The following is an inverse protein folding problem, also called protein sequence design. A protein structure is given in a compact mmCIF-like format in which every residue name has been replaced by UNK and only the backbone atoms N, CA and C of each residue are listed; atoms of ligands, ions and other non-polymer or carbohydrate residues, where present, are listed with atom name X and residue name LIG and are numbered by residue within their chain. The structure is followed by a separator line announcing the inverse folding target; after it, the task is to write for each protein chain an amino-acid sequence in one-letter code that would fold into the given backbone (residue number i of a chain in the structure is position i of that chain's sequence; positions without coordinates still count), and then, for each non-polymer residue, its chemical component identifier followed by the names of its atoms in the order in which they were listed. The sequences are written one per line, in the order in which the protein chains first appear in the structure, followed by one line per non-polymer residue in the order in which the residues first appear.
data_IF_533393855683
#
_entry.id   IF_533393855683
#
_cell.length_a   1.000
_cell.length_b   1.000
_cell.length_c   1.000
_cell.angle_alpha   90.00
_cell.angle_beta   90.00
_cell.angle_gamma   90.00
#
_symmetry.space_group_name_H-M   'P 1'
#
loop_
_entity.id
_entity.type
_entity.pdbx_description
1 polymer ?
#
# COMPACT_ATOMS: atom_id res chain seq x y z
N UNK A 1 25.28 -19.33 -20.72
CA UNK A 1 25.62 -19.83 -19.06
C UNK A 1 26.34 -19.40 -18.33
N UNK A 2 26.10 -18.35 -17.43
CA UNK A 2 27.18 -17.60 -16.38
C UNK A 2 27.38 -18.75 -15.51
N UNK A 3 29.32 -18.50 -14.66
CA UNK A 3 29.36 -19.20 -13.67
C UNK A 3 28.07 -19.02 -11.95
N UNK A 4 27.77 -17.41 -12.23
CA UNK A 4 26.89 -17.46 -11.14
C UNK A 4 25.44 -18.17 -11.29
N UNK A 5 24.55 -18.13 -13.00
CA UNK A 5 23.59 -19.00 -13.66
C UNK A 5 23.75 -20.58 -12.98
N UNK A 6 25.17 -21.26 -13.50
CA UNK A 6 25.29 -22.69 -13.01
C UNK A 6 25.18 -22.64 -11.56
N UNK A 7 26.07 -21.73 -10.57
CA UNK A 7 25.89 -22.28 -9.20
C UNK A 7 24.19 -22.13 -8.64
N UNK A 8 23.64 -20.91 -9.45
CA UNK A 8 22.26 -20.80 -8.85
C UNK A 8 21.09 -22.35 -9.32
N UNK A 9 21.53 -22.64 -10.09
CA UNK A 9 21.10 -23.72 -10.90
C UNK A 9 21.30 -25.40 -9.87
N UNK A 10 22.29 -25.45 -9.79
CA UNK A 10 23.32 -26.81 -9.12
C UNK A 10 22.46 -26.89 -7.53
N UNK A 11 21.99 -25.18 -7.16
CA UNK A 11 21.79 -25.22 -5.76
C UNK A 11 20.40 -25.60 -5.77
N UNK A 12 19.22 -25.11 -6.74
CA UNK A 12 18.19 -25.83 -6.66
C UNK A 12 17.99 -26.91 -6.60
N UNK A 13 18.73 -27.70 -7.53
CA UNK A 13 18.75 -29.16 -8.10
C UNK A 13 19.20 -29.66 -6.57
N UNK A 14 20.22 -29.47 -6.05
CA UNK A 14 20.49 -29.71 -4.88
C UNK A 14 19.20 -30.36 -3.65
N UNK A 15 18.84 -29.08 -4.13
CA UNK A 15 17.38 -28.99 -3.35
C UNK A 15 15.98 -29.85 -3.89
N UNK A 16 16.06 -29.93 -4.85
CA UNK A 16 15.01 -30.78 -5.81
C UNK A 16 14.30 -29.95 -6.38
N UNK A 17 14.39 -28.49 -6.12
CA UNK A 17 13.43 -27.63 -6.58
C UNK A 17 13.28 -27.74 -7.89
N UNK A 18 11.95 -27.57 -8.77
CA UNK A 18 11.59 -26.87 -10.04
C UNK A 18 11.72 -25.62 -9.88
N UNK A 19 11.88 -24.80 -11.51
CA UNK A 19 11.79 -23.06 -11.63
C UNK A 19 9.94 -23.01 -11.19
N UNK A 20 9.23 -23.66 -11.22
CA UNK A 20 7.84 -23.67 -10.95
C UNK A 20 7.69 -23.21 -9.42
N UNK A 21 8.60 -23.70 -8.69
CA UNK A 21 8.49 -24.08 -7.03
C UNK A 21 9.74 -22.75 -6.50
N UNK A 22 10.66 -22.48 -7.61
CA UNK A 22 11.37 -20.86 -6.93
C UNK A 22 10.31 -20.41 -7.43
N UNK A 23 9.56 -19.89 -8.60
CA UNK A 23 8.69 -18.88 -8.49
C UNK A 23 7.31 -18.74 -8.28
N UNK A 24 6.75 -19.75 -7.25
CA UNK A 24 5.98 -19.84 -6.10
C UNK A 24 6.52 -19.15 -4.99
N UNK A 25 8.09 -19.57 -4.37
CA UNK A 25 8.16 -19.33 -3.14
C UNK A 25 8.92 -17.48 -3.70
N UNK A 26 9.67 -17.41 -4.86
CA UNK A 26 10.39 -16.06 -4.89
C UNK A 26 9.11 -15.47 -5.32
N UNK A 27 7.91 -15.37 -6.05
CA UNK A 27 6.66 -14.60 -6.88
C UNK A 27 7.69 -14.23 -8.04
N UNK A 28 8.96 -14.24 -8.46
CA UNK A 28 9.42 -14.20 -9.94
C UNK A 28 9.18 -15.44 -10.81
N UNK A 29 8.30 -14.03 -11.91
CA UNK A 29 8.39 -15.68 -13.35
C UNK A 29 9.37 -16.08 -13.88
N UNK A 30 8.80 -17.54 -13.94
CA UNK A 30 9.47 -18.51 -14.37
C UNK A 30 10.77 -18.01 -15.67
N UNK A 31 9.91 -17.54 -16.37
CA UNK A 31 10.71 -17.11 -17.71
C UNK A 31 12.12 -16.16 -16.98
N UNK A 32 11.98 -15.88 -15.91
CA UNK A 32 13.00 -14.43 -15.24
C UNK A 32 14.43 -15.67 -14.89
N UNK A 33 13.24 -16.54 -13.93
CA UNK A 33 14.72 -17.72 -13.49
C UNK A 33 15.18 -18.46 -14.43
N UNK A 34 14.81 -18.95 -15.49
CA UNK A 34 15.49 -19.51 -16.44
C UNK A 34 16.40 -18.22 -17.04
N UNK A 35 16.12 -17.42 -17.55
CA UNK A 35 17.03 -16.05 -18.51
C UNK A 35 18.28 -15.99 -16.93
N UNK A 36 18.07 -16.01 -15.54
CA UNK A 36 19.38 -16.08 -14.41
C UNK A 36 20.04 -16.93 -14.81
N UNK A 37 19.41 -17.92 -14.85
CA UNK A 37 20.51 -19.65 -14.66
C UNK A 37 21.22 -19.05 -16.44
N UNK A 38 20.73 -18.85 -17.26
CA UNK A 38 21.09 -18.66 -18.79
C UNK A 38 22.29 -17.93 -18.81
N UNK A 39 21.96 -16.87 -17.72
CA UNK A 39 22.85 -15.50 -17.31
C UNK A 39 22.47 -14.75 -18.83
N UNK A 40 21.22 -14.60 -19.09
CA UNK A 40 20.51 -13.67 -20.37
C UNK A 40 20.09 -12.65 -19.46
N UNK A 41 20.39 -11.92 -18.67
CA UNK A 41 19.66 -10.70 -17.89
C UNK A 41 19.47 -9.68 -18.71
N UNK A 42 19.25 -9.67 -20.40
CA UNK A 42 18.87 -8.65 -21.17
C UNK A 42 17.11 -9.26 -21.39
N UNK A 43 16.24 -10.27 -21.16
CA UNK A 43 15.04 -10.44 -20.85
C UNK A 43 14.71 -9.91 -19.63
N UNK A 44 15.19 -9.81 -18.53
CA UNK A 44 14.53 -9.03 -17.36
C UNK A 44 13.76 -7.70 -17.43
N UNK A 45 12.98 -7.42 -16.67
CA UNK A 45 12.16 -6.04 -16.88
C UNK A 45 12.99 -4.53 -16.08
N UNK A 46 14.43 -4.29 -16.87
CA UNK A 46 15.36 -3.23 -16.54
C UNK A 46 16.10 -4.01 -15.54
N UNK A 47 17.27 -3.18 -15.74
CA UNK A 47 18.42 -3.64 -15.05
C UNK A 47 18.57 -3.85 -13.48
N UNK A 48 17.85 -2.75 -13.17
CA UNK A 48 17.45 -2.64 -11.59
C UNK A 48 16.60 -3.75 -10.81
N UNK A 49 15.61 -4.44 -11.77
CA UNK A 49 15.01 -5.91 -10.95
C UNK A 49 16.10 -7.01 -11.20
N UNK A 50 17.42 -6.65 -11.96
CA UNK A 50 18.53 -8.14 -11.63
C UNK A 50 18.86 -8.05 -10.55
N UNK A 51 19.13 -7.69 -9.83
CA UNK A 51 20.13 -7.98 -8.49
C UNK A 51 19.33 -8.13 -7.37
N UNK A 52 17.78 -7.62 -7.67
CA UNK A 52 16.97 -7.98 -6.25
C UNK A 52 16.32 -9.47 -6.85
N UNK A 53 16.37 -9.78 -8.03
CA UNK A 53 15.90 -11.30 -8.36
C UNK A 53 17.13 -12.47 -8.49
N UNK A 54 18.11 -11.96 -8.46
CA UNK A 54 19.34 -13.14 -7.98
C UNK A 54 19.62 -13.15 -6.45
N UNK A 55 19.40 -12.44 -5.77
CA UNK A 55 18.90 -11.73 -4.20
C UNK A 55 18.09 -12.76 -3.72
N UNK A 56 16.60 -12.90 -4.27
CA UNK A 56 15.54 -13.30 -4.14
C UNK A 56 15.69 -15.03 -4.71
N UNK A 57 16.59 -15.26 -5.18
CA UNK A 57 16.43 -16.40 -5.84
C UNK A 57 17.70 -17.14 -4.94
N UNK A 58 18.60 -16.73 -4.87
CA UNK A 58 19.53 -17.43 -3.63
C UNK A 58 19.32 -17.64 -2.22
N UNK A 59 18.14 -16.79 -1.87
CA UNK A 59 17.75 -16.87 -0.27
C UNK A 59 16.74 -18.34 -0.70
N UNK A 60 15.95 -18.51 -1.57
CA UNK A 60 15.06 -19.86 -1.92
C UNK A 60 16.05 -20.77 -1.69
N UNK A 61 16.89 -21.02 -2.99
CA UNK A 61 17.70 -22.28 -2.74
C UNK A 61 18.80 -21.83 -1.35
N UNK A 62 18.58 -21.51 -0.38
CA UNK A 62 19.55 -21.36 1.04
C UNK A 62 20.82 -20.98 0.65
N UNK A 63 21.31 -20.39 -0.60
CA UNK A 63 22.89 -20.22 -0.69
C UNK A 63 22.81 -18.22 0.50
N UNK A 64 24.38 -17.92 0.47
CA UNK A 64 24.22 -16.67 0.95
C UNK A 64 24.56 -15.81 -0.28
N UNK A 65 23.49 -14.74 0.37
CA UNK A 65 22.67 -14.04 -0.67
C UNK A 65 23.88 -12.47 -0.85
N UNK A 66 24.59 -12.61 -0.04
CA UNK A 66 25.76 -11.46 -0.28
C UNK A 66 26.72 -11.91 -1.04
N UNK A 67 27.04 -13.27 -0.58
CA UNK A 67 28.57 -14.15 -1.60
C UNK A 67 28.48 -14.21 -2.75
N UNK A 68 26.44 -14.30 -3.88
CA UNK A 68 26.11 -14.78 -4.81
C UNK A 68 25.96 -13.51 -5.34
N UNK A 69 25.94 -12.02 -4.73
CA UNK A 69 25.50 -10.91 -5.54
C UNK A 69 27.50 -10.32 -5.36
N UNK A 70 28.18 -10.57 -4.84
CA UNK A 70 30.25 -10.58 -4.93
C UNK A 70 29.95 -11.14 -6.57
N UNK A 71 29.40 -12.33 -6.84
CA UNK A 71 29.66 -13.03 -7.63
C UNK A 71 28.91 -12.75 -8.85
N UNK A 72 27.79 -12.08 -8.94
CA UNK A 72 27.13 -11.31 -9.83
C UNK A 72 27.93 -9.94 -10.05
N UNK A 73 28.43 -8.82 -9.04
CA UNK A 73 28.98 -8.07 -9.54
C UNK A 73 30.71 -8.23 -10.22
N UNK A 74 31.20 -9.29 -10.48
CA UNK A 74 32.51 -9.60 -10.82
C UNK A 74 31.57 -10.24 -12.24
N UNK A 75 31.06 -11.07 -12.28
CA UNK A 75 30.46 -11.64 -14.09
C UNK A 75 29.64 -9.84 -14.65
N UNK A 76 29.22 -9.15 -14.19
CA UNK A 76 28.63 -7.87 -14.74
C UNK A 76 29.33 -6.88 -13.92
N UNK A 77 30.53 -6.06 -14.49
CA UNK A 77 31.26 -4.69 -14.35
C UNK A 77 29.82 -3.61 -14.49
N UNK A 78 29.44 -3.33 -13.22
CA UNK A 78 28.50 -2.30 -13.20
C UNK A 78 28.73 -0.71 -13.71
N UNK A 79 28.15 -0.63 -15.37
CA UNK A 79 28.50 0.91 -15.93
C UNK A 79 27.41 1.70 -15.42
N UNK A 80 26.75 1.38 -14.29
CA UNK A 80 25.33 2.25 -13.58
C UNK A 80 26.22 2.58 -12.92
N UNK A 81 26.09 4.20 -13.26
CA UNK A 81 26.48 4.97 -11.80
C UNK A 81 26.09 4.95 -10.07
N UNK A 82 26.70 4.53 -9.91
CA UNK A 82 26.07 4.50 -8.08
C UNK A 82 25.61 5.88 -7.66
N UNK A 83 24.45 6.25 -8.06
CA UNK A 83 23.58 7.04 -7.57
C UNK A 83 23.34 6.78 -5.85
N UNK A 84 24.31 7.62 -5.21
CA UNK A 84 24.44 7.44 -4.03
C UNK A 84 22.73 8.24 -3.48
N UNK A 85 21.80 7.91 -3.41
CA UNK A 85 20.61 8.20 -2.96
C UNK A 85 20.57 8.54 -1.52
N UNK A 86 20.94 9.32 -1.42
CA UNK A 86 21.52 10.25 0.28
C UNK A 86 20.02 9.66 0.83
N UNK A 87 20.26 8.97 2.11
CA UNK A 87 18.61 8.05 2.62
C UNK A 87 17.89 9.60 3.22
N UNK A 88 17.12 9.56 2.34
CA UNK A 88 16.12 10.72 2.48
C UNK A 88 15.51 10.29 3.64
N UNK A 89 16.04 11.09 4.74
CA UNK A 89 15.49 10.99 6.35
C UNK A 89 13.95 11.07 6.52
N UNK A 90 13.88 9.10 6.20
CA UNK A 90 12.24 8.98 6.49
C UNK A 90 11.98 9.17 7.98
N UNK A 91 11.47 9.58 8.41
CA UNK A 91 11.19 9.94 10.03
C UNK A 91 10.86 8.20 10.17
N UNK A 92 11.72 7.80 11.56
CA UNK A 92 11.90 6.50 11.44
C UNK A 92 10.54 6.04 12.30
N UNK A 93 9.86 5.33 11.41
CA UNK A 93 8.74 4.78 11.76
C UNK A 93 9.68 3.68 12.79
N UNK A 94 8.15 3.54 14.13
CA UNK A 94 9.31 2.68 15.30
C UNK A 94 9.13 1.78 15.41
N UNK A 95 9.66 0.97 14.47
CA UNK A 95 10.46 -0.24 14.80
C UNK A 95 10.55 -0.27 16.61
N UNK A 96 9.28 -1.08 16.47
CA UNK A 96 9.90 -2.00 18.11
C UNK A 96 10.55 -3.04 17.71
N UNK A 97 11.79 -2.38 18.26
CA UNK A 97 13.09 -3.39 18.52
C UNK A 97 12.51 -4.44 19.95
N UNK A 98 12.10 -5.56 19.66
CA UNK A 98 11.58 -6.59 20.57
C UNK A 98 13.22 -6.39 20.92
N UNK A 99 13.33 -6.83 22.47
CA UNK A 99 14.87 -6.59 23.01
C UNK A 99 15.44 -8.21 23.20
N UNK A 100 16.05 -8.29 21.73
CA UNK A 100 16.79 -9.72 21.43
C UNK A 100 17.95 -9.88 22.07
N UNK A 101 18.68 -8.58 22.29
CA UNK A 101 19.87 -8.76 22.88
C UNK A 101 19.95 -9.44 24.62
N UNK A 102 18.25 -9.28 24.88
CA UNK A 102 18.19 -9.73 26.30
C UNK A 102 18.24 -11.68 26.08
N UNK A 103 17.85 -12.34 24.99
CA UNK A 103 17.30 -13.57 25.17
C UNK A 103 18.60 -14.25 25.16
N UNK A 104 19.93 -14.13 25.03
CA UNK A 104 21.60 -15.20 25.71
C UNK A 104 21.83 -14.72 27.18
N UNK A 105 21.14 -13.45 27.42
CA UNK A 105 22.02 -13.46 28.71
C UNK A 105 20.59 -13.49 29.60
N UNK A 106 19.20 -13.00 29.26
CA UNK A 106 18.07 -13.40 30.39
C UNK A 106 17.79 -14.78 30.65
N UNK A 107 18.00 -15.75 29.34
CA UNK A 107 18.05 -17.35 29.46
C UNK A 107 19.13 -17.82 30.31
N UNK A 108 20.44 -17.09 30.62
CA UNK A 108 21.26 -17.77 31.32
C UNK A 108 21.34 -17.02 32.83
N UNK A 109 20.84 -15.97 33.14
CA UNK A 109 19.66 -15.31 34.39
C UNK A 109 18.88 -16.33 34.81
N UNK A 110 17.85 -16.57 34.06
CA UNK A 110 16.72 -17.60 34.66
C UNK A 110 17.55 -19.01 35.09
N UNK A 111 18.42 -19.64 34.15
CA UNK A 111 18.56 -20.96 34.20
C UNK A 111 19.42 -21.11 35.47
N UNK A 112 20.38 -19.60 35.44
CA UNK A 112 21.00 -19.91 37.24
C UNK A 112 19.78 -19.74 38.34
N UNK A 113 18.81 -18.83 37.92
CA UNK A 113 17.97 -18.47 38.97
C UNK A 113 17.27 -19.95 39.62
N UNK A 114 16.60 -20.70 38.44
CA UNK A 114 16.13 -22.14 38.46
C UNK A 114 17.02 -22.82 39.40
N UNK A 115 17.85 -23.03 39.14
CA UNK A 115 19.32 -23.65 40.01
C UNK A 115 19.18 -23.47 41.17
N UNK A 116 19.29 -22.29 41.93
CA UNK A 116 19.29 -21.70 42.89
C UNK A 116 18.30 -21.89 43.38
N UNK A 117 16.53 -21.77 42.85
CA UNK A 117 15.45 -21.85 43.05
C UNK A 117 15.51 -23.59 44.02
N UNK A 118 15.54 -24.33 42.96
CA UNK A 118 15.68 -25.70 43.41
C UNK A 118 16.97 -26.12 44.26
N UNK A 119 17.96 -25.55 44.56
CA UNK A 119 18.84 -26.09 45.82
C UNK A 119 18.59 -25.16 46.87
N UNK A 120 17.68 -24.39 46.81
CA UNK A 120 16.61 -23.46 48.31
C UNK A 120 15.10 -24.26 48.20
N UNK A 121 14.62 -25.36 47.45
CA UNK A 121 13.63 -25.99 47.84
C UNK A 121 14.07 -27.13 48.64
N UNK A 122 15.44 -27.94 47.46
CA UNK A 122 16.18 -28.82 48.50
C UNK A 122 16.93 -28.93 49.67
N UNK A 123 17.07 -27.33 50.51
CA UNK A 123 17.09 -27.06 51.28
C UNK A 123 16.58 -26.95 52.35
N UNK A 124 15.64 -26.56 51.92
CA UNK A 124 14.40 -26.27 52.78
C UNK A 124 13.28 -27.40 53.14
N UNK A 125 13.57 -28.62 51.80
CA UNK A 125 12.84 -29.94 51.96
C UNK A 125 13.75 -30.73 52.70
N UNK A 126 15.27 -30.65 52.99
CA UNK A 126 16.04 -31.56 54.08
C UNK A 126 16.05 -31.16 55.52
N UNK A 127 15.60 -29.47 55.57
CA UNK A 127 15.36 -29.12 57.19
C UNK A 127 14.08 -29.73 57.78
N UNK A 128 13.27 -29.80 56.56
CA UNK A 128 11.58 -29.89 56.95
C UNK A 128 10.85 -31.38 56.86
N UNK A 129 12.20 -31.99 56.31
CA UNK A 129 12.42 -33.31 56.82
C UNK A 129 12.05 -34.15 57.89
N UNK A 130 10.76 -34.08 58.72
CA UNK A 130 10.58 -34.27 60.09
C UNK A 130 11.44 -36.00 59.81
N UNK A 131 12.33 -36.21 61.11
CA UNK A 131 12.58 -37.47 61.02
C UNK A 131 11.68 -38.85 61.27
N UNK A 132 11.51 -39.61 59.94
CA UNK A 132 10.73 -40.70 59.78
C UNK A 132 11.06 -41.74 60.21
N UNK A 133 11.07 -42.04 61.57
CA UNK A 133 10.63 -42.83 62.63
C UNK A 133 9.98 -43.63 61.98
N UNK A 134 9.61 -44.56 61.67
CA UNK A 134 8.65 -45.61 60.44
C UNK A 134 8.46 -46.59 61.86
N UNK A 135 7.11 -46.21 62.71
CA UNK A 135 5.94 -47.49 63.27
C UNK A 135 4.82 -47.47 62.63
N UNK A 136 4.33 -48.87 62.18
CA UNK A 136 3.03 -49.07 61.94
C UNK A 136 1.62 -48.30 62.25
N UNK A 137 0.42 -47.97 62.07
CA UNK A 137 -0.28 -48.35 61.54
C UNK A 137 -1.89 -47.62 61.12
N UNK A 138 -2.29 -48.51 60.58
CA UNK A 138 -3.87 -48.50 59.36
C UNK A 138 -4.90 -48.13 60.37
N UNK A 139 -6.00 -47.26 60.11
CA UNK A 139 -7.37 -47.44 60.24
C UNK A 139 -8.04 -46.86 59.07
N UNK A 140 -9.68 -47.09 58.51
CA UNK A 140 -9.66 -46.88 57.32
C UNK A 140 -11.46 -46.19 58.06
N UNK A 141 -12.18 -45.58 57.32
CA UNK A 141 -13.64 -45.35 57.27
C UNK A 141 -14.12 -44.35 56.15
N UNK A 142 -15.12 -44.68 55.38
CA UNK A 142 -16.07 -44.15 54.94
C UNK A 142 -17.19 -43.47 55.36
N UNK A 143 -17.48 -41.95 54.69
CA UNK A 143 -19.03 -42.16 54.46
C UNK A 143 -19.42 -40.76 53.37
N UNK A 144 -20.85 -41.20 52.52
CA UNK A 144 -21.16 -39.95 52.19
C UNK A 144 -22.54 -39.07 52.70
N UNK A 145 -23.16 -38.51 52.29
CA UNK A 145 -23.74 -38.27 51.17
C UNK A 145 -24.48 -36.39 50.94
N UNK A 146 -25.32 -36.20 49.56
CA UNK A 146 -25.96 -35.23 49.47
C UNK A 146 -25.35 -33.66 48.67
N UNK A 147 -25.64 -33.26 47.80
CA UNK A 147 -26.88 -33.62 47.13
C UNK A 147 -27.92 -32.36 47.60
N UNK A 148 -28.52 -31.16 46.87
CA UNK A 148 -29.75 -30.37 46.83
C UNK A 148 -29.96 -29.72 45.37
N UNK A 149 -30.90 -29.14 44.58
CA UNK A 149 -30.61 -28.49 42.90
C UNK A 149 -32.17 -27.70 43.42
N UNK A 150 -33.23 -27.33 42.46
CA UNK A 150 -33.68 -25.57 42.25
C UNK A 150 -34.89 -25.83 42.33
N UNK A 151 -34.92 -24.20 42.31
CA UNK A 151 -36.10 -23.50 42.52
C UNK A 151 -36.37 -22.38 41.35
N UNK A 152 -36.87 -22.61 40.34
CA UNK A 152 -37.95 -21.89 39.82
C UNK A 152 -38.33 -20.24 39.75
N UNK A 153 -38.35 -19.56 38.73
CA UNK A 153 -39.77 -19.55 38.01
C UNK A 153 -41.27 -18.53 38.27
N UNK A 154 -41.77 -17.73 37.74
CA UNK A 154 -42.18 -17.67 36.56
C UNK A 154 -42.53 -16.50 35.63
N UNK A 155 -42.80 -15.53 34.42
CA UNK A 155 -43.50 -14.91 33.71
C UNK A 155 -43.91 -13.59 33.64
N UNK A 156 -43.99 -13.30 32.83
CA UNK A 156 -44.48 -13.46 31.89
C UNK A 156 -44.73 -12.29 30.58
N UNK A 157 -45.14 -12.51 29.23
CA UNK A 157 -44.95 -12.56 27.70
C UNK A 157 -46.50 -11.09 27.71
N UNK A 158 -46.03 -9.97 26.50
CA UNK A 158 -46.53 -9.77 25.73
C UNK A 158 -45.55 -8.83 24.95
N UNK A 159 -45.88 -8.90 23.45
CA UNK A 159 -46.79 -8.86 22.28
C UNK A 159 -47.25 -8.24 21.55
N UNK A 160 -47.42 -7.68 20.02
CA UNK A 160 -47.82 -6.63 19.33
C UNK A 160 -46.96 -5.42 19.19
N UNK A 161 -46.51 -4.74 17.95
CA UNK A 161 -46.75 -4.96 17.21
C UNK A 161 -47.96 -3.24 16.26
N UNK A 162 -47.91 -2.87 15.10
CA UNK A 162 -48.70 -2.26 14.25
C UNK A 162 -48.37 -1.00 13.54
N UNK A 163 -47.74 -0.56 12.90
CA UNK A 163 -48.45 0.44 11.49
C UNK A 163 -48.76 1.92 12.13
N UNK A 164 -48.57 2.59 10.97
CA UNK A 164 -49.12 3.42 9.95
C UNK A 164 -49.56 5.23 10.76
N UNK A 165 -49.55 5.93 9.85
CA UNK A 165 -49.41 6.63 8.30
C UNK A 165 -49.67 7.96 8.59
N UNK A 166 -48.49 8.42 7.40
CA UNK A 166 -48.62 9.43 6.81
C UNK A 166 -49.90 10.67 6.48
N UNK A 167 -49.77 11.72 5.21
CA UNK A 167 -50.68 12.73 5.21
C UNK A 167 -51.07 13.71 6.71
N UNK A 168 -51.56 15.33 6.21
CA UNK A 168 -51.23 15.90 5.07
C UNK A 168 -51.46 17.04 5.75
N UNK A 169 -50.66 17.73 4.48
CA UNK A 169 -52.04 19.09 4.12
C UNK A 169 -50.94 20.24 2.64
N UNK A 170 -51.78 20.90 1.95
CA UNK A 170 -50.80 21.83 0.76
C UNK A 170 -52.13 22.66 0.49
N UNK A 171 -51.69 23.85 0.88
CA UNK A 171 -51.84 24.97 0.02
C UNK A 171 -50.85 26.02 0.27
N UNK A 172 -50.50 27.31 -0.53
CA UNK A 172 -51.47 27.16 -1.86
C UNK A 172 -51.53 29.27 -2.05
N UNK A 173 -50.54 29.62 -3.24
CA UNK A 173 -50.24 31.03 -3.51
C UNK A 173 -49.43 31.12 -4.37
N UNK A 174 -50.76 31.96 -5.74
CA UNK A 174 -50.08 32.16 -6.65
C UNK A 174 -50.28 33.81 -7.10
N UNK A 175 -49.25 34.34 -7.30
CA UNK A 175 -49.57 36.09 -7.75
C UNK A 175 -48.88 36.40 -9.11
N UNK A 176 -49.29 37.03 -10.00
CA UNK A 176 -48.63 37.23 -11.29
C UNK A 176 -47.64 38.11 -11.82
N UNK A 177 -46.67 38.57 -12.58
CA UNK A 177 -45.84 39.25 -13.13
C UNK A 177 -46.48 40.96 -13.34
N UNK A 178 -45.65 41.79 -13.20
CA UNK A 178 -45.30 42.30 -14.72
C UNK A 178 -43.84 42.59 -14.90
N UNK A 179 -43.60 42.91 -16.40
CA UNK A 179 -42.54 42.83 -17.20
C UNK A 179 -42.27 44.15 -17.56
N UNK A 180 -41.20 44.73 -17.62
CA UNK A 180 -40.58 45.75 -18.74
C UNK A 180 -38.98 45.64 -18.71
N UNK A 181 -38.78 46.02 -19.95
CA UNK A 181 -37.54 45.47 -20.89
C UNK A 181 -36.49 46.03 -20.79
N UNK A 182 -35.07 46.33 -21.37
CA UNK A 182 -33.42 46.52 -21.08
C UNK A 182 -33.19 47.79 -21.32
N UNK A 183 -31.57 47.63 -20.54
CA UNK A 183 -30.63 48.33 -20.99
C UNK A 183 -30.01 47.93 -22.09
N UNK A 184 -30.24 48.57 -23.51
CA UNK A 184 -28.48 48.08 -24.55
C UNK A 184 -27.18 47.90 -23.81
N UNK A 185 -26.29 47.01 -24.15
CA UNK A 185 -25.28 46.90 -23.62
C UNK A 185 -24.55 46.32 -25.31
N UNK A 186 -23.92 47.54 -25.28
CA UNK A 186 -22.68 47.00 -26.70
C UNK A 186 -21.58 46.13 -26.10
N UNK A 187 -21.33 44.89 -27.23
CA UNK A 187 -20.75 43.90 -27.28
C UNK A 187 -19.28 44.39 -27.03
N UNK A 188 -18.94 43.82 -25.33
CA UNK A 188 -17.75 43.82 -24.85
C UNK A 188 -17.04 42.43 -24.93
N UNK A 189 -15.90 42.45 -25.94
CA UNK A 189 -14.98 41.43 -26.06
C UNK A 189 -14.61 40.92 -25.08
N UNK A 190 -14.85 39.95 -24.51
CA UNK A 190 -14.48 39.40 -23.75
C UNK A 190 -12.80 38.70 -24.06
N UNK A 191 -11.87 38.72 -23.24
CA UNK A 191 -10.09 38.26 -24.05
C UNK A 191 -10.38 36.88 -23.78
N UNK A 192 -10.41 36.54 -24.63
CA UNK A 192 -10.20 34.96 -25.32
C UNK A 192 -8.84 34.24 -24.07
N UNK A 193 -9.52 34.16 -23.00
CA UNK A 193 -8.72 32.65 -22.59
C UNK A 193 -8.16 31.38 -22.83
N UNK A 194 -7.30 31.03 -23.32
CA UNK A 194 -7.27 29.63 -24.01
C UNK A 194 -7.82 28.62 -23.02
N UNK A 195 -9.46 28.43 -22.88
CA UNK A 195 -9.92 27.51 -22.72
C UNK A 195 -8.82 26.02 -22.07
N UNK A 196 -8.23 25.65 -21.19
CA UNK A 196 -7.55 24.17 -21.46
C UNK A 196 -8.38 22.85 -21.64
N UNK A 197 -8.26 22.22 -22.57
CA UNK A 197 -9.46 21.11 -23.09
C UNK A 197 -8.45 20.24 -22.62
N UNK A 198 -9.19 19.34 -21.56
CA UNK A 198 -9.34 18.37 -21.06
C UNK A 198 -9.88 17.91 -21.25
N UNK A 199 -9.84 16.10 -22.01
CA UNK A 199 -10.50 15.19 -22.56
C UNK A 199 -9.88 13.50 -22.04
N UNK A 200 -10.92 13.33 -21.87
CA UNK A 200 -10.36 11.56 -21.34
C UNK A 200 -10.39 10.79 -22.30
N UNK A 201 -9.48 10.26 -23.03
CA UNK A 201 -8.80 9.43 -24.37
C UNK A 201 -9.26 7.69 -23.81
N UNK A 202 -9.06 7.27 -22.89
CA UNK A 202 -9.39 6.11 -22.42
C UNK A 202 -9.08 5.48 -21.38
N UNK A 203 -10.04 4.97 -20.74
CA UNK A 203 -9.47 4.08 -18.77
C UNK A 203 -8.85 2.82 -19.24
N UNK A 204 -8.03 2.44 -18.06
CA UNK A 204 -6.91 1.37 -18.30
C UNK A 204 -6.88 0.99 -16.96
N UNK A 205 -7.68 0.00 -16.23
CA UNK A 205 -7.86 -0.85 -14.96
C UNK A 205 -8.04 0.25 -14.07
N UNK A 206 -7.20 1.41 -13.89
CA UNK A 206 -7.26 1.84 -12.37
C UNK A 206 -6.67 3.31 -12.79
N UNK A 207 -6.41 3.68 -14.66
CA UNK A 207 -5.69 4.60 -14.95
C UNK A 207 -6.58 5.08 -15.98
N UNK A 208 -6.60 6.62 -15.84
CA UNK A 208 -7.75 7.24 -16.93
C UNK A 208 -6.47 8.08 -17.90
N UNK A 209 -6.50 8.07 -18.91
CA UNK A 209 -5.37 8.85 -19.80
C UNK A 209 -5.96 9.54 -20.43
N UNK A 210 -5.84 11.21 -19.86
CA UNK A 210 -6.65 12.43 -20.80
C UNK A 210 -5.17 13.12 -21.43
N UNK A 211 -6.37 13.38 -22.94
CA UNK A 211 -5.48 14.56 -23.54
C UNK A 211 -5.46 15.90 -23.42
N UNK A 212 -4.90 16.58 -23.04
CA UNK A 212 -4.17 17.99 -22.96
C UNK A 212 -4.13 18.88 -23.79
N UNK A 213 -5.12 19.83 -24.12
CA UNK A 213 -4.45 21.27 -25.44
C UNK A 213 -4.78 22.24 -24.74
N UNK A 214 -3.94 23.67 -24.90
CA UNK A 214 -2.72 23.09 -25.97
C UNK A 214 -1.21 22.70 -25.08
N UNK A 215 -0.85 21.74 -26.20
CA UNK A 215 0.68 21.74 -24.80
C UNK A 215 1.55 22.57 -24.65
N UNK A 216 2.26 22.63 -23.71
CA UNK A 216 2.76 23.10 -23.19
C UNK A 216 2.92 23.44 -21.65
N UNK A 217 2.58 24.72 -20.83
CA UNK A 217 2.63 24.91 -19.46
C UNK A 217 1.52 24.93 -18.82
N UNK A 218 1.46 24.19 -17.46
CA UNK A 218 -0.08 23.81 -17.04
C UNK A 218 0.01 23.68 -15.42
N UNK A 219 -1.03 24.54 -14.76
CA UNK A 219 -0.95 24.28 -13.29
C UNK A 219 -1.81 23.21 -12.60
N UNK A 220 -1.55 22.24 -11.94
CA UNK A 220 -2.08 21.22 -11.32
C UNK A 220 -2.29 21.56 -9.67
N UNK A 221 -3.49 21.92 -9.63
CA UNK A 221 -4.35 21.91 -8.22
C UNK A 221 -4.60 20.71 -7.55
N UNK A 222 -3.98 20.36 -6.18
CA UNK A 222 -4.31 19.51 -5.43
C UNK A 222 -5.23 20.09 -4.16
N UNK A 223 -6.49 19.90 -4.03
CA UNK A 223 -7.04 20.73 -2.71
C UNK A 223 -7.48 19.17 -1.83
N UNK A 224 -6.64 18.69 -0.63
CA UNK A 224 -7.21 17.90 0.54
C UNK A 224 -8.06 18.32 1.30
N UNK A 225 -9.04 17.30 1.23
CA UNK A 225 -9.83 17.60 2.50
C UNK A 225 -10.13 15.93 3.48
N UNK A 226 -8.72 15.81 3.60
CA UNK A 226 -8.42 14.64 4.89
C UNK A 226 -7.04 14.19 4.47
N UNK A 227 -6.47 13.01 5.15
CA UNK A 227 -5.20 12.45 4.79
C UNK A 227 -5.15 11.67 3.50
N UNK A 228 -4.50 12.52 2.56
CA UNK A 228 -4.25 11.27 1.58
C UNK A 228 -2.82 11.81 0.90
N UNK A 229 -2.53 10.96 0.31
CA UNK A 229 -0.88 11.04 -0.95
C UNK A 229 -1.18 11.56 -1.97
N UNK A 230 -0.30 12.49 -2.37
CA UNK A 230 -0.22 12.38 -3.85
C UNK A 230 1.47 12.70 -4.70
N UNK A 231 1.08 12.15 -5.83
CA UNK A 231 2.70 11.90 -6.46
C UNK A 231 2.39 12.07 -8.14
N UNK A 232 3.31 13.12 -8.47
CA UNK A 232 3.70 13.45 -9.63
C UNK A 232 4.54 13.12 -10.64
N UNK A 233 4.49 12.13 -11.26
CA UNK A 233 5.90 12.19 -12.29
C UNK A 233 6.06 12.53 -13.36
N UNK A 234 7.13 12.90 -13.87
CA UNK A 234 7.45 12.97 -15.93
C UNK A 234 7.00 12.21 -16.61
N UNK A 235 6.55 12.43 -17.70
CA UNK A 235 6.12 11.74 -18.91
C UNK A 235 5.04 10.68 -18.58
N UNK A 236 5.31 9.64 -17.46
CA UNK A 236 4.52 8.41 -17.62
C UNK A 236 4.66 7.79 -16.12
N UNK A 237 4.35 6.74 -15.73
CA UNK A 237 4.41 5.53 -14.07
C UNK A 237 5.44 5.74 -14.32
N UNK A 238 6.40 5.45 -15.24
CA UNK A 238 8.10 4.85 -15.18
C UNK A 238 8.62 6.46 -15.03
N UNK A 239 8.66 7.80 -15.09
CA UNK A 239 9.59 8.41 -15.04
C UNK A 239 9.92 9.19 -13.55
N UNK A 240 10.70 10.09 -13.93
CA UNK A 240 10.69 10.68 -12.45
C UNK A 240 9.58 11.40 -11.44
N UNK A 241 9.79 11.32 -9.72
CA UNK A 241 8.83 11.78 -9.48
C UNK A 241 9.50 13.55 -9.86
N UNK A 242 8.27 14.43 -9.74
CA UNK A 242 8.55 15.80 -9.82
C UNK A 242 7.77 16.29 -8.47
N UNK A 243 6.69 15.89 -7.85
CA UNK A 243 6.27 16.24 -6.72
C UNK A 243 5.73 14.57 -5.95
N UNK A 244 5.85 14.59 -4.75
CA UNK A 244 5.82 13.70 -3.95
C UNK A 244 5.29 14.32 -2.49
N UNK A 245 3.77 14.20 -1.86
CA UNK A 245 3.21 15.04 -0.66
C UNK A 245 2.23 13.90 0.21
N UNK A 246 2.37 14.49 1.25
CA UNK A 246 1.79 13.80 2.22
C UNK A 246 0.84 14.77 3.09
N UNK A 247 -0.42 14.99 2.36
CA UNK A 247 -1.57 15.90 3.32
C UNK A 247 -1.83 14.89 4.59
N UNK A 248 -1.74 15.83 5.60
CA UNK A 248 -2.31 15.35 7.18
C UNK A 248 -3.36 15.85 7.62
N UNK A 249 -3.85 16.85 7.34
CA UNK A 249 -5.02 17.42 7.47
C UNK A 249 -5.98 17.92 5.93
N UNK A 250 -7.08 18.34 6.66
CA UNK A 250 -8.36 18.95 5.55
C UNK A 250 -7.91 20.48 5.69
N UNK A 251 -8.08 20.91 4.05
CA UNK A 251 -8.00 22.33 4.05
C UNK A 251 -6.49 22.80 3.60
N UNK A 252 -6.08 21.53 3.08
CA UNK A 252 -4.48 21.28 2.83
C UNK A 252 -4.36 21.96 0.83
N UNK A 253 -3.91 22.90 0.37
CA UNK A 253 -3.77 22.77 -1.32
C UNK A 253 -2.28 22.77 -1.45
N UNK A 254 -2.05 21.92 -2.46
CA UNK A 254 -0.71 22.51 -3.68
C UNK A 254 -0.91 22.95 -4.61
N UNK A 255 -0.06 23.64 -5.31
CA UNK A 255 -0.07 24.28 -6.51
C UNK A 255 1.33 23.14 -7.52
N UNK A 256 1.21 22.28 -8.56
CA UNK A 256 2.47 22.13 -9.56
C UNK A 256 2.37 22.59 -11.20
N UNK A 257 3.23 23.47 -11.02
CA UNK A 257 3.47 23.82 -12.72
C UNK A 257 4.19 22.36 -13.16
N UNK A 258 3.42 22.22 -14.36
CA UNK A 258 4.31 21.15 -15.04
C UNK A 258 4.12 21.63 -16.76
N UNK A 259 5.07 21.20 -17.67
CA UNK A 259 5.53 21.26 -19.06
C UNK A 259 6.02 20.26 -19.81
N UNK A 260 5.19 19.36 -19.47
CA UNK A 260 5.41 17.98 -20.18
C UNK A 260 4.16 17.39 -19.78
N UNK A 261 4.19 16.07 -20.95
CA UNK A 261 3.23 14.96 -20.05
C UNK A 261 3.65 14.64 -18.87
N UNK A 262 2.71 14.13 -18.19
CA UNK A 262 2.52 14.23 -16.81
C UNK A 262 1.87 12.32 -16.23
N UNK A 263 2.24 12.13 -15.10
CA UNK A 263 1.85 10.87 -14.50
C UNK A 263 0.99 11.27 -13.05
N UNK A 264 -0.37 11.06 -12.56
CA UNK A 264 -0.52 11.73 -11.45
C UNK A 264 -1.35 10.29 -10.79
N UNK A 265 -1.03 10.41 -9.44
CA UNK A 265 -1.10 9.03 -8.37
C UNK A 265 -1.47 9.73 -7.28
N UNK A 266 -2.85 9.62 -7.21
CA UNK A 266 -3.74 10.30 -6.06
C UNK A 266 -4.08 8.64 -4.99
N UNK A 267 -3.72 8.98 -3.81
CA UNK A 267 -3.75 7.47 -2.87
C UNK A 267 -5.19 7.44 -2.58
N UNK A 268 -5.72 8.67 -2.24
CA UNK A 268 -6.93 8.64 -1.65
C UNK A 268 -7.64 9.41 -2.40
N UNK A 269 -8.23 9.32 -3.64
CA UNK A 269 -9.16 10.21 -4.60
C UNK A 269 -10.48 10.70 -3.79
N UNK A 270 -11.12 9.81 -3.38
CA UNK A 270 -12.36 10.39 -2.30
C UNK A 270 -12.05 11.52 -1.47
N UNK A 271 -10.78 11.63 -1.27
CA UNK A 271 -9.99 12.86 -0.22
C UNK A 271 -9.45 13.91 -0.88
N UNK A 272 -8.95 14.15 -2.45
CA UNK A 272 -8.23 15.26 -2.61
C UNK A 272 -8.83 15.21 -4.51
N UNK A 273 -9.71 16.24 -4.41
CA UNK A 273 -10.13 17.15 -5.54
C UNK A 273 -8.84 17.64 -6.35
N UNK A 274 -8.88 17.17 -7.51
CA UNK A 274 -7.58 17.74 -8.65
C UNK A 274 -8.03 18.34 -9.83
N UNK A 275 -7.44 19.58 -10.00
CA UNK A 275 -7.85 20.70 -11.08
C UNK A 275 -6.43 21.17 -12.11
N UNK A 276 -6.96 20.85 -13.42
CA UNK A 276 -5.50 21.15 -14.10
C UNK A 276 -6.42 22.93 -14.83
N UNK A 277 -5.31 23.87 -14.48
CA UNK A 277 -5.89 25.03 -14.98
C UNK A 277 -7.13 25.52 -14.49
N UNK A 278 -7.64 24.74 -13.21
CA UNK A 278 -8.97 25.06 -12.91
C UNK A 278 -10.50 24.06 -13.28
N UNK A 279 -10.12 23.14 -14.51
CA UNK A 279 -10.87 22.30 -14.85
C UNK A 279 -10.81 21.08 -14.01
N UNK A 280 -11.98 20.95 -13.33
CA UNK A 280 -11.63 19.57 -12.36
C UNK A 280 -11.82 18.77 -13.38
N UNK A 281 -10.94 17.55 -12.85
CA UNK A 281 -10.05 15.81 -13.44
C UNK A 281 -11.35 15.00 -12.60
N UNK A 282 -11.29 13.96 -13.66
CA UNK A 282 -12.74 13.23 -12.40
C UNK A 282 -12.31 12.29 -11.84
N UNK A 283 -11.55 12.66 -10.75
CA UNK A 283 -11.35 11.52 -9.61
C UNK A 283 -11.64 10.38 -9.15
N UNK A 284 -11.46 9.49 -9.28
CA UNK A 284 -12.32 8.41 -8.88
C UNK A 284 -12.94 8.87 -7.19
N UNK A 285 -13.87 8.71 -7.42
CA UNK A 285 -15.09 8.78 -5.86
C UNK A 285 -14.98 7.60 -5.39
N UNK A 286 -14.24 7.43 -5.04
CA UNK A 286 -13.48 6.23 -3.96
C UNK A 286 -12.45 5.76 -3.15
N UNK A 287 -12.45 5.35 -2.10
CA UNK A 287 -11.47 5.30 -0.91
C UNK A 287 -10.13 4.56 -1.34
N UNK A 288 -9.92 4.06 -2.67
CA UNK A 288 -8.67 3.53 -3.28
C UNK A 288 -7.91 4.68 -4.33
N UNK A 289 -6.26 3.98 -4.68
CA UNK A 289 -5.47 4.68 -5.46
C UNK A 289 -6.02 4.68 -6.95
N UNK A 290 -6.52 6.46 -7.53
CA UNK A 290 -6.64 6.75 -9.00
C UNK A 290 -5.58 7.40 -9.42
N UNK A 291 -5.44 7.39 -10.69
CA UNK A 291 -4.20 7.56 -11.12
C UNK A 291 -4.31 8.33 -12.27
N UNK A 292 -3.91 9.47 -13.05
CA UNK A 292 -4.14 9.86 -14.59
C UNK A 292 -2.82 9.97 -14.86
N UNK A 293 -3.09 9.94 -16.93
CA UNK A 293 -1.77 10.12 -17.42
C UNK A 293 -2.37 10.90 -18.07
N UNK A 294 -1.45 12.80 -18.18
CA UNK A 294 -1.79 13.39 -18.60
C UNK A 294 -1.03 13.68 -20.34
N UNK A 295 -1.51 12.82 -21.21
CA UNK A 295 -0.87 13.18 -22.55
C UNK A 295 -1.13 14.89 -23.45
N UNK A 296 -0.05 15.69 -23.49
CA UNK A 296 -0.11 16.71 -24.01
C UNK A 296 -0.19 16.28 -25.61
N UNK A 297 -1.17 16.89 -25.97
CA UNK A 297 -1.81 17.39 -27.96
C UNK A 297 -1.42 18.76 -28.27
N UNK A 298 -0.91 19.08 -29.41
CA UNK A 298 -1.30 20.12 -30.09
C UNK A 298 -2.52 20.58 -30.40
N UNK A 299 -3.15 21.80 -30.34
CA UNK A 299 -4.70 22.12 -30.61
C UNK A 299 -5.16 21.77 -31.56
N UNK A 300 -5.56 20.75 -32.19
CA UNK A 300 -6.81 19.95 -33.05
C UNK A 300 -7.99 20.83 -33.12
N UNK A 301 -8.04 21.77 -32.67
CA UNK A 301 -9.26 23.18 -32.99
C UNK A 301 -8.95 23.67 -34.58
N UNK A 302 -7.76 23.15 -35.28
CA UNK A 302 -7.67 23.71 -36.68
C UNK A 302 -8.10 22.72 -37.33
N UNK A 303 -7.63 21.39 -37.20
CA UNK A 303 -7.86 20.71 -38.41
C UNK A 303 -9.88 20.27 -38.74
N UNK A 304 -10.60 20.50 -37.65
CA UNK A 304 -11.96 20.51 -37.78
C UNK A 304 -12.49 21.35 -38.65
N UNK A 305 -11.80 22.93 -39.08
CA UNK A 305 -12.35 23.57 -40.21
C UNK A 305 -12.24 23.49 -41.51
N UNK A 306 -10.95 22.53 -41.52
CA UNK A 306 -10.56 22.65 -43.33
C UNK A 306 -11.12 21.02 -43.92
N UNK A 307 -12.28 19.99 -42.97
CA UNK A 307 -12.42 19.10 -43.87
C UNK A 307 -14.42 19.45 -44.41
N UNK A 308 -14.24 20.41 -44.85
CA UNK A 308 -15.67 21.22 -45.04
C UNK A 308 -15.87 21.17 -46.57
N UNK A 309 -14.84 21.46 -47.02
CA UNK A 309 -14.24 22.44 -48.22
C UNK A 309 -12.99 21.89 -48.90
N UNK A 310 -13.05 20.34 -49.22
CA UNK A 310 -12.46 20.29 -50.75
C UNK A 310 -13.20 18.64 -51.33
#
# INVERSE_FOLDING_TARGET
MSDLGALLQKAREQRRLSLDDIQELTKIRKRYLEAIEEGNYSVLPGSFYVRAFVKNYAEAVGLDADEVLRLYNKEIPSNVPEQVVEPIQRPRRSQTQSNDRWGKWGFRTLMWSFLLLIIVLVYIYAIKQPSKDNVDSADQTKMTDQTKAPENNPDKATVKNGDNASTNESTGGKDEVPVTPPPTEEPVEEPVVPATTLTLDRSSGSTDYYKVAPAGAHKIVFNATGRAWVGVKEKNKNGKYILQHQFNKSGETIELDINGPAYINVGRADLVEVTLDGVAMEDGNAANPHRMQLDMVEDDAADAANKTTE
#
